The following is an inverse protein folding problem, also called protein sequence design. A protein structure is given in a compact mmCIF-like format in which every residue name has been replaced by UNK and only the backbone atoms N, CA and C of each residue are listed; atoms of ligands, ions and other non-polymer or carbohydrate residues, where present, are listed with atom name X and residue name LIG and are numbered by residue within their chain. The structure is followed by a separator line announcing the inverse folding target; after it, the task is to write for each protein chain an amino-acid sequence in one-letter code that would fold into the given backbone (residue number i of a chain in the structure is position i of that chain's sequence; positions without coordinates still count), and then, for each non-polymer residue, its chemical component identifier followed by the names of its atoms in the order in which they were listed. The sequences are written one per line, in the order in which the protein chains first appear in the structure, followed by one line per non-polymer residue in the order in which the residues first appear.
data_IF_071148418534
#
_entry.id   IF_071148418534
#
_cell.length_a   1.000
_cell.length_b   1.000
_cell.length_c   1.000
_cell.angle_alpha   90.00
_cell.angle_beta   90.00
_cell.angle_gamma   90.00
#
_symmetry.space_group_name_H-M   'P 1'
#
loop_
_entity.id
_entity.type
_entity.pdbx_description
1 polymer ?
#
# COMPACT_ATOMS: atom_id res chain seq x y z
N UNK A 1 6.89 24.77 -15.39
CA UNK A 1 5.87 24.84 -14.34
C UNK A 1 6.07 26.27 -13.89
N UNK A 2 7.31 26.58 -13.49
CA UNK A 2 7.88 27.62 -12.32
C UNK A 2 7.62 27.53 -11.21
N UNK A 3 8.60 28.35 -10.63
CA UNK A 3 8.61 28.64 -9.14
C UNK A 3 7.53 27.89 -8.20
N UNK A 4 6.95 29.42 -8.11
CA UNK A 4 5.51 28.87 -7.70
C UNK A 4 4.57 27.77 -7.38
N UNK A 5 4.30 27.34 -8.89
CA UNK A 5 3.72 25.67 -8.95
C UNK A 5 4.80 24.58 -8.57
N UNK A 6 5.61 24.65 -8.42
CA UNK A 6 6.76 23.71 -7.76
C UNK A 6 6.41 23.67 -6.47
N UNK A 7 6.77 25.14 -5.62
CA UNK A 7 6.05 25.07 -4.63
C UNK A 7 4.85 24.78 -3.88
N UNK A 8 3.57 25.09 -4.72
CA UNK A 8 2.54 24.93 -4.48
C UNK A 8 2.53 23.23 -4.38
N UNK A 9 2.62 22.80 -5.53
CA UNK A 9 3.17 20.92 -5.34
C UNK A 9 3.11 20.53 -4.24
N UNK A 10 4.93 20.91 -4.31
CA UNK A 10 5.57 20.39 -2.71
C UNK A 10 4.48 20.83 -1.54
N UNK A 11 4.22 22.04 -1.36
CA UNK A 11 3.15 22.21 -0.01
C UNK A 11 2.24 21.23 -0.31
N UNK A 12 1.43 20.83 -1.24
CA UNK A 12 0.43 20.29 -0.89
C UNK A 12 0.74 18.81 -0.94
N UNK A 13 1.63 18.51 -1.70
CA UNK A 13 1.98 16.59 -1.07
C UNK A 13 2.63 16.91 0.35
N UNK A 14 3.34 17.79 0.21
CA UNK A 14 3.81 17.69 2.00
C UNK A 14 2.11 17.43 3.01
N UNK A 15 1.36 18.34 2.54
CA UNK A 15 -0.15 18.48 3.63
C UNK A 15 -1.05 16.76 3.35
N UNK A 16 -0.58 16.39 2.20
CA UNK A 16 -1.61 15.52 2.16
C UNK A 16 -1.24 13.81 2.86
N UNK A 17 0.46 14.06 2.85
CA UNK A 17 1.49 12.54 3.75
C UNK A 17 1.11 13.39 4.91
N UNK A 18 1.17 14.78 5.42
CA UNK A 18 0.95 14.61 6.71
C UNK A 18 -0.20 13.76 7.63
N UNK A 19 -1.32 14.02 7.00
CA UNK A 19 -2.75 13.20 7.24
C UNK A 19 -2.45 11.63 7.01
N UNK A 20 -2.28 11.45 5.70
CA UNK A 20 -1.82 9.84 5.32
C UNK A 20 -0.21 9.17 6.66
N UNK A 21 -0.04 9.81 7.31
CA UNK A 21 0.87 9.04 7.89
C UNK A 21 0.53 9.25 9.28
N UNK A 22 -0.41 9.86 9.41
CA UNK A 22 -1.47 9.91 10.58
C UNK A 22 -2.26 9.01 11.14
N UNK A 23 -2.76 8.46 9.98
CA UNK A 23 -3.74 6.90 9.79
C UNK A 23 -3.06 5.48 9.51
N UNK A 24 -1.86 6.03 8.81
CA UNK A 24 -1.50 4.70 8.50
C UNK A 24 -0.64 4.01 9.97
N UNK A 25 -0.06 4.84 10.88
CA UNK A 25 0.73 4.18 11.82
C UNK A 25 -0.72 3.34 12.85
N UNK A 26 -1.83 3.95 12.78
CA UNK A 26 -3.02 3.20 13.50
C UNK A 26 -3.29 2.19 13.31
N UNK A 27 -3.59 2.36 11.87
CA UNK A 27 -3.83 1.49 10.83
C UNK A 27 -2.86 0.05 11.06
N UNK A 28 -1.76 0.54 10.89
CA UNK A 28 -0.68 -1.00 11.03
C UNK A 28 -0.81 -1.69 12.31
N UNK A 29 -1.26 -0.93 13.57
CA UNK A 29 -1.08 -1.87 14.54
C UNK A 29 -2.55 -2.42 15.15
N UNK A 30 -3.28 -2.05 13.96
CA UNK A 30 -4.47 -2.58 14.14
C UNK A 30 -4.76 -4.12 13.15
N UNK A 31 -4.56 -3.58 11.85
CA UNK A 31 -4.02 -4.81 10.99
C UNK A 31 -3.01 -6.15 11.24
N UNK A 32 -2.04 -5.72 12.20
CA UNK A 32 -0.65 -5.98 12.75
C UNK A 32 -1.79 -7.47 14.11
N UNK A 33 -2.53 -6.43 14.75
CA UNK A 33 -3.20 -7.33 15.79
C UNK A 33 -4.11 -8.79 15.22
N UNK A 34 -4.70 -8.27 14.09
CA UNK A 34 -5.40 -9.39 13.74
C UNK A 34 -4.40 -10.19 13.06
N UNK A 35 -3.33 -10.01 12.52
CA UNK A 35 -2.73 -10.53 11.67
C UNK A 35 -1.93 -11.65 12.89
N UNK A 36 -1.49 -11.31 13.98
CA UNK A 36 -0.90 -12.01 14.99
C UNK A 36 -2.07 -12.40 16.07
N UNK A 37 -2.67 -11.97 16.21
CA UNK A 37 -3.93 -12.74 17.60
C UNK A 37 -5.14 -12.55 16.98
N UNK A 38 -5.51 -13.33 15.66
CA UNK A 38 -6.61 -13.29 15.13
C UNK A 38 -8.21 -12.17 15.62
N UNK A 39 -7.22 -10.86 16.24
CA UNK A 39 -8.42 -9.88 17.08
C UNK A 39 -8.36 -9.09 17.34
N UNK A 40 -8.88 -7.84 16.82
CA UNK A 40 -8.31 -6.18 17.07
C UNK A 40 -8.26 -6.29 18.57
N UNK A 41 -7.21 -6.16 19.14
CA UNK A 41 -7.12 -6.09 20.56
C UNK A 41 -7.28 -4.94 20.92
N UNK A 42 -7.42 -3.79 19.82
CA UNK A 42 -7.40 -2.16 20.31
C UNK A 42 -9.23 -1.82 20.40
N UNK A 43 -9.97 -2.49 21.15
CA UNK A 43 -11.17 -2.33 21.51
C UNK A 43 -11.00 -2.07 22.91
N UNK A 44 -12.25 -0.27 22.83
CA UNK A 44 -12.38 -0.29 24.41
C UNK A 44 -11.94 1.21 23.90
N UNK A 45 -12.25 2.05 25.50
CA UNK A 45 -12.23 3.49 25.61
C UNK A 45 -10.69 4.14 26.04
N UNK A 46 -9.56 2.71 26.35
CA UNK A 46 -8.53 3.11 26.33
C UNK A 46 -7.64 2.79 25.20
N UNK A 47 -8.11 2.13 24.31
CA UNK A 47 -7.25 1.91 22.72
C UNK A 47 -6.96 3.26 22.17
N UNK A 48 -7.41 4.09 22.08
CA UNK A 48 -7.15 5.23 21.44
C UNK A 48 -6.33 5.82 21.81
N UNK A 49 -5.76 5.79 23.26
CA UNK A 49 -4.25 6.37 24.00
C UNK A 49 -3.28 5.38 23.48
N UNK A 50 -3.15 4.48 23.99
CA UNK A 50 -2.15 3.39 23.56
C UNK A 50 -1.85 3.49 22.08
N UNK A 51 -3.09 3.69 21.29
CA UNK A 51 -3.03 3.37 19.66
C UNK A 51 -2.06 4.67 19.68
N UNK A 52 -2.48 5.89 20.17
CA UNK A 52 -1.10 6.59 19.82
C UNK A 52 -0.39 6.81 20.17
N UNK A 53 -0.12 6.68 21.56
CA UNK A 53 1.45 6.66 22.21
C UNK A 53 2.11 5.28 21.31
N UNK A 54 1.94 4.39 20.97
CA UNK A 54 2.33 3.28 20.29
C UNK A 54 2.90 3.80 18.98
N UNK A 55 2.30 4.57 18.31
CA UNK A 55 2.58 5.09 17.14
C UNK A 55 3.36 6.22 16.73
N UNK A 56 3.64 7.40 18.00
CA UNK A 56 4.31 7.88 17.98
C UNK A 56 5.44 7.44 18.27
N UNK A 57 5.69 5.71 19.28
CA UNK A 57 7.18 5.51 19.08
C UNK A 57 7.86 5.14 18.28
N UNK A 58 6.55 4.70 17.15
CA UNK A 58 6.99 3.81 15.76
C UNK A 58 7.30 5.05 15.23
N UNK A 59 6.41 6.00 15.21
CA UNK A 59 7.51 7.24 14.31
C UNK A 59 8.41 7.53 14.86
N UNK A 60 8.97 8.02 15.51
CA UNK A 60 10.60 7.82 16.35
C UNK A 60 11.32 7.11 16.27
N UNK A 61 11.30 5.38 16.32
CA UNK A 61 11.88 4.54 15.42
C UNK A 61 12.20 4.87 14.10
N UNK A 62 11.40 4.97 13.25
CA UNK A 62 11.59 5.07 11.80
C UNK A 62 12.21 6.12 11.73
N UNK A 63 11.97 7.39 12.35
CA UNK A 63 12.68 8.82 12.49
C UNK A 63 14.38 8.19 12.64
N UNK A 64 14.46 7.45 13.29
CA UNK A 64 16.10 7.06 14.14
C UNK A 64 16.57 6.45 12.95
N UNK A 65 15.63 5.28 12.20
CA UNK A 65 16.21 4.56 11.21
C UNK A 65 16.63 5.82 10.19
N UNK A 66 15.99 6.84 9.92
CA UNK A 66 16.20 7.62 8.46
C UNK A 66 17.46 8.49 8.85
N UNK A 67 18.01 8.57 10.43
CA UNK A 67 18.94 9.41 10.60
C UNK A 67 20.75 9.10 10.23
N UNK A 68 20.24 7.27 10.71
CA UNK A 68 21.33 6.49 10.36
C UNK A 68 21.58 6.64 8.85
N UNK A 69 20.99 7.01 8.03
CA UNK A 69 21.37 7.37 6.39
C UNK A 69 20.54 6.55 5.63
N UNK A 70 20.82 6.77 4.05
CA UNK A 70 20.08 5.95 3.13
C UNK A 70 20.88 4.81 2.87
N UNK A 71 21.51 4.20 3.36
CA UNK A 71 22.26 2.84 3.73
C UNK A 71 20.75 1.86 4.52
N UNK A 72 20.98 2.23 5.77
CA UNK A 72 19.95 1.60 6.73
C UNK A 72 18.44 1.64 5.81
N UNK A 73 17.72 2.86 5.37
CA UNK A 73 16.35 3.11 5.16
C UNK A 73 16.30 2.43 3.38
N UNK A 74 17.57 1.96 2.94
CA UNK A 74 17.75 1.11 1.95
C UNK A 74 17.26 -0.52 1.99
N UNK A 75 18.34 -0.57 3.27
CA UNK A 75 17.90 -2.17 3.78
C UNK A 75 16.55 -2.38 4.44
N UNK A 76 15.65 -1.86 5.38
CA UNK A 76 15.05 -1.76 6.09
C UNK A 76 13.59 -1.47 4.56
N UNK A 77 13.74 -0.89 3.74
CA UNK A 77 13.20 -0.78 2.84
C UNK A 77 12.80 -1.51 1.54
N UNK A 78 13.84 -2.29 1.58
CA UNK A 78 14.16 -3.95 1.04
C UNK A 78 13.48 -4.94 1.33
N UNK A 79 13.47 -5.29 2.57
CA UNK A 79 13.10 -6.32 3.37
C UNK A 79 11.79 -6.46 3.40
N UNK A 80 11.02 -4.71 4.01
CA UNK A 80 9.65 -4.72 4.09
C UNK A 80 9.04 -4.81 2.60
N UNK A 81 9.59 -4.66 1.31
CA UNK A 81 9.18 -4.58 0.26
C UNK A 81 9.42 -6.27 -0.16
N UNK A 82 9.99 -6.57 -0.48
CA UNK A 82 10.83 -8.67 -0.32
C UNK A 82 9.09 -8.87 0.60
N UNK A 83 8.95 -8.45 1.63
CA UNK A 83 7.68 -9.42 2.71
C UNK A 83 6.50 -9.07 2.28
N UNK A 84 5.99 -7.44 1.65
CA UNK A 84 4.82 -7.45 0.83
C UNK A 84 4.66 -8.08 -0.54
N UNK A 85 5.79 -7.85 -1.16
CA UNK A 85 5.97 -9.03 -2.27
C UNK A 85 5.30 -10.42 -2.10
N UNK A 86 6.37 -10.99 -1.50
CA UNK A 86 6.23 -12.25 -1.43
C UNK A 86 4.33 -12.91 -0.39
N UNK A 87 3.90 -11.71 0.49
CA UNK A 87 2.22 -11.71 1.24
C UNK A 87 1.28 -12.05 -0.25
N UNK A 88 1.98 -10.67 -1.32
CA UNK A 88 0.65 -10.80 -2.19
C UNK A 88 0.63 -11.82 -3.24
N UNK A 89 2.16 -12.01 -3.72
CA UNK A 89 2.42 -13.50 -4.51
C UNK A 89 1.37 -14.79 -3.56
N UNK A 90 2.05 -14.60 -2.56
CA UNK A 90 1.42 -16.21 -1.67
C UNK A 90 -0.18 -15.99 -1.29
N UNK A 91 -0.84 -14.60 -1.44
CA UNK A 91 -2.20 -14.23 -1.42
C UNK A 91 -3.19 -14.90 -2.98
N UNK A 92 -2.29 -14.46 -4.24
CA UNK A 92 -2.95 -14.52 -4.74
C UNK A 92 -2.57 -16.26 -5.51
N UNK A 93 -1.39 -16.92 -5.12
CA UNK A 93 -1.78 -18.18 -5.40
C UNK A 93 -2.45 -18.99 -4.51
N UNK A 94 -2.64 -18.62 -3.74
CA UNK A 94 -3.34 -19.64 -3.05
C UNK A 94 -5.22 -19.08 -3.09
N UNK A 95 -5.34 -18.31 -3.53
CA UNK A 95 -6.59 -17.87 -3.89
C UNK A 95 -6.78 -18.74 -5.30
N UNK A 96 -6.07 -18.77 -6.02
CA UNK A 96 -6.06 -19.58 -7.11
C UNK A 96 -6.06 -21.09 -6.94
N UNK A 97 -5.26 -21.70 -6.10
CA UNK A 97 -4.93 -22.92 -5.57
C UNK A 97 -6.61 -23.65 -5.14
N UNK A 98 -7.09 -22.62 -3.77
CA UNK A 98 -8.24 -22.51 -3.57
C UNK A 98 -9.47 -23.24 -3.77
N UNK A 99 -9.57 -22.13 -5.44
CA UNK A 99 -10.92 -22.01 -6.63
C UNK A 99 -10.11 -23.28 -7.59
N UNK A 100 -9.15 -23.41 -8.17
CA UNK A 100 -8.76 -24.20 -9.23
C UNK A 100 -8.36 -25.91 -8.81
N UNK A 101 -7.34 -25.80 -8.08
CA UNK A 101 -7.04 -27.04 -7.10
C UNK A 101 -8.18 -27.67 -6.34
N UNK A 102 -8.65 -26.97 -5.15
CA UNK A 102 -9.73 -27.72 -4.57
C UNK A 102 -11.71 -27.91 -5.57
N UNK A 103 -11.61 -27.13 -6.48
CA UNK A 103 -12.02 -27.37 -7.44
C UNK A 103 -13.79 -26.48 -6.72
N UNK A 104 -13.50 -25.62 -5.75
CA UNK A 104 -14.38 -24.45 -5.52
C UNK A 104 -14.94 -22.97 -6.19
N UNK A 105 -16.29 -23.27 -6.09
CA UNK A 105 -16.84 -22.10 -7.18
C UNK A 105 -16.19 -20.64 -6.16
N UNK A 106 -15.97 -20.26 -7.37
CA UNK A 106 -15.74 -18.53 -7.37
C UNK A 106 -16.52 -17.80 -6.44
N UNK A 107 -16.16 -17.21 -4.96
CA UNK A 107 -16.62 -16.43 -4.05
C UNK A 107 -18.17 -15.50 -4.73
N UNK A 108 -17.55 -14.85 -6.22
CA UNK A 108 -17.93 -13.49 -6.55
C UNK A 108 -18.15 -14.03 -8.35
N UNK A 109 -19.17 -13.84 -8.92
CA UNK A 109 -19.26 -13.94 -10.60
C UNK A 109 -18.45 -13.05 -11.38
N UNK A 110 -17.85 -13.45 -12.19
CA UNK A 110 -16.99 -12.54 -13.44
C UNK A 110 -17.72 -12.92 -14.25
N UNK A 111 -18.78 -11.90 -14.20
CA UNK A 111 -19.50 -11.60 -15.71
C UNK A 111 -19.30 -10.10 -16.25
N UNK A 112 -19.31 -10.04 -17.69
CA UNK A 112 -19.33 -8.95 -17.98
C UNK A 112 -20.11 -7.81 -17.36
N UNK A 113 -20.93 -7.88 -16.92
CA UNK A 113 -22.00 -6.90 -15.88
C UNK A 113 -20.88 -6.87 -14.82
N UNK A 114 -20.49 -7.70 -14.24
CA UNK A 114 -19.53 -7.48 -13.00
C UNK A 114 -18.25 -6.68 -12.97
N UNK A 115 -17.52 -6.80 -13.96
CA UNK A 115 -16.42 -6.47 -14.51
C UNK A 115 -16.72 -4.61 -14.83
N UNK A 116 -17.56 -4.39 -15.51
CA UNK A 116 -17.56 -2.92 -16.06
C UNK A 116 -18.09 -2.25 -14.93
N UNK A 117 -16.90 -0.87 -15.00
CA UNK A 117 -17.17 0.07 -14.13
C UNK A 117 -18.83 0.73 -14.31
N UNK A 118 -19.58 0.82 -13.04
CA UNK A 118 -20.61 1.79 -12.99
C UNK A 118 -20.21 3.74 -12.53
N UNK A 119 -20.12 4.43 -13.55
CA UNK A 119 -19.48 5.44 -13.34
C UNK A 119 -20.30 6.26 -12.38
N UNK A 120 -20.51 6.10 -11.28
CA UNK A 120 -21.08 6.91 -10.02
C UNK A 120 -19.96 7.54 -9.17
N UNK A 121 -20.66 8.46 -8.25
CA UNK A 121 -19.48 8.81 -7.15
C UNK A 121 -18.73 7.80 -6.33
N UNK A 122 -19.50 6.76 -6.14
CA UNK A 122 -18.94 5.67 -5.36
C UNK A 122 -17.55 4.94 -6.08
N UNK A 123 -17.54 5.10 -7.56
CA UNK A 123 -16.26 5.16 -8.08
C UNK A 123 -15.61 5.75 -8.51
N UNK A 124 -15.94 7.29 -8.56
CA UNK A 124 -14.87 8.19 -8.04
C UNK A 124 -13.68 7.96 -7.05
N UNK A 125 -14.78 7.92 -5.91
CA UNK A 125 -14.62 8.01 -4.59
C UNK A 125 -13.21 6.92 -4.32
N UNK A 126 -13.43 5.68 -5.11
CA UNK A 126 -12.80 4.27 -5.24
C UNK A 126 -11.56 5.12 -5.93
N UNK A 127 -11.78 4.73 -7.15
CA UNK A 127 -10.84 5.61 -8.07
C UNK A 127 -9.36 6.24 -7.71
N UNK A 128 -10.00 7.72 -6.33
CA UNK A 128 -8.75 8.15 -6.03
C UNK A 128 -7.89 7.53 -4.70
N UNK A 129 -8.54 6.55 -3.98
CA UNK A 129 -7.74 5.08 -3.25
C UNK A 129 -7.00 4.46 -4.12
N UNK A 130 -7.48 4.31 -5.41
CA UNK A 130 -6.54 3.66 -6.08
C UNK A 130 -5.54 4.43 -6.68
N UNK A 131 -5.81 5.36 -7.38
CA UNK A 131 -4.67 6.66 -7.42
C UNK A 131 -3.44 7.10 -6.45
N UNK A 132 -4.16 6.83 -5.17
CA UNK A 132 -3.13 7.25 -3.82
C UNK A 132 -2.47 5.82 -3.63
N UNK A 133 -2.86 4.58 -3.47
CA UNK A 133 -2.12 3.30 -3.12
C UNK A 133 -0.58 2.87 -4.68
N UNK A 134 -1.17 3.34 -5.94
CA UNK A 134 -0.19 3.41 -6.88
C UNK A 134 0.74 4.54 -6.63
N UNK A 135 0.25 5.90 -6.11
CA UNK A 135 1.72 7.11 -5.62
C UNK A 135 2.15 6.83 -4.57
N UNK A 136 3.53 7.89 -5.04
CA UNK A 136 4.70 7.54 -4.21
C UNK A 136 5.75 7.21 -4.38
N UNK A 137 5.61 6.90 -5.38
CA UNK A 137 7.27 6.87 -6.73
C UNK A 137 7.83 8.13 -6.84
N UNK A 138 6.94 9.15 -6.51
CA UNK A 138 7.76 10.40 -6.98
C UNK A 138 8.42 10.90 -5.65
N UNK A 139 8.19 10.54 -4.33
CA UNK A 139 8.95 10.30 -3.01
C UNK A 139 10.05 10.32 -3.19
N UNK A 140 10.88 8.91 -3.87
CA UNK A 140 12.33 8.48 -4.36
C UNK A 140 12.62 9.33 -4.92
N UNK A 141 12.28 10.37 -5.60
CA UNK A 141 13.16 11.40 -6.77
C UNK A 141 14.03 12.39 -5.87
N UNK A 142 13.67 12.38 -4.81
CA UNK A 142 14.90 12.98 -3.73
C UNK A 142 16.24 12.27 -4.02
N UNK A 143 16.29 10.76 -4.05
CA UNK A 143 17.00 9.65 -4.05
C UNK A 143 18.10 9.50 -5.29
N UNK A 144 17.54 10.17 -6.26
CA UNK A 144 17.90 10.18 -8.08
C UNK A 144 19.75 10.24 -8.03
N UNK A 145 20.33 11.10 -7.26
CA UNK A 145 21.46 11.21 -7.79
C UNK A 145 22.51 9.90 -6.65
N UNK A 146 21.74 9.37 -5.96
CA UNK A 146 22.20 8.32 -5.07
C UNK A 146 22.21 6.81 -5.92
N UNK A 147 21.54 7.00 -7.13
CA UNK A 147 21.48 5.40 -7.59
C UNK A 147 22.36 5.23 -8.82
N UNK A 148 23.39 3.90 -8.29
CA UNK A 148 23.80 3.46 -9.56
C UNK A 148 23.41 3.57 -10.72
N UNK A 149 24.22 3.75 -11.77
CA UNK A 149 23.84 4.10 -13.25
C UNK A 149 22.90 5.26 -13.51
N UNK A 150 22.78 6.33 -12.85
CA UNK A 150 22.17 7.69 -12.69
C UNK A 150 20.61 7.29 -13.37
N UNK A 151 20.26 8.97 -14.20
CA UNK A 151 18.61 8.92 -14.38
C UNK A 151 17.98 7.64 -15.30
N UNK A 152 18.98 7.32 -16.07
CA UNK A 152 18.35 6.34 -17.05
C UNK A 152 17.80 4.40 -16.26
N UNK A 153 18.94 4.20 -15.14
CA UNK A 153 18.61 3.23 -14.78
C UNK A 153 17.34 3.55 -13.88
N UNK A 154 17.62 4.84 -13.10
CA UNK A 154 15.98 5.48 -12.38
C UNK A 154 15.30 5.30 -12.91
N UNK A 155 14.79 5.99 -14.00
CA UNK A 155 13.76 6.01 -14.74
C UNK A 155 13.02 4.25 -14.97
N UNK A 156 14.05 3.78 -15.18
CA UNK A 156 13.88 2.57 -16.01
C UNK A 156 13.21 1.54 -14.56
N UNK A 157 13.77 2.07 -13.78
CA UNK A 157 13.23 1.07 -12.24
C UNK A 157 12.29 1.48 -11.90
N UNK A 158 11.58 2.77 -12.19
CA UNK A 158 10.22 3.24 -11.70
C UNK A 158 9.22 2.87 -12.86
N UNK A 159 10.16 3.30 -13.78
CA UNK A 159 8.16 2.11 -14.91
C UNK A 159 8.30 0.93 -14.64
N UNK A 160 9.20 -0.03 -14.49
CA UNK A 160 9.67 -1.34 -14.23
C UNK A 160 8.67 -2.01 -12.61
N UNK A 161 8.83 -0.83 -11.56
CA UNK A 161 8.11 -0.91 -10.50
C UNK A 161 6.74 -0.88 -10.44
N UNK A 162 6.28 0.41 -11.45
CA UNK A 162 4.97 0.66 -11.44
C UNK A 162 3.86 -0.68 -12.39
N UNK A 163 4.58 -1.18 -13.31
CA UNK A 163 3.67 -2.00 -14.34
C UNK A 163 4.00 -3.34 -13.21
N UNK A 164 5.01 -3.31 -12.38
CA UNK A 164 4.97 -4.44 -11.41
C UNK A 164 3.77 -4.21 -10.38
N UNK A 165 3.62 -3.07 -9.44
CA UNK A 165 2.32 -2.70 -8.55
C UNK A 165 1.47 -3.19 -9.30
N UNK A 166 1.10 -2.59 -10.83
CA UNK A 166 -0.27 -2.73 -11.27
C UNK A 166 -0.68 -4.10 -11.67
N UNK A 167 0.25 -5.09 -12.20
CA UNK A 167 -0.14 -6.21 -12.14
C UNK A 167 0.04 -7.06 -11.10
N UNK A 168 0.21 -6.23 -9.80
CA UNK A 168 -0.35 -7.22 -8.27
C UNK A 168 -1.53 -6.85 -7.61
N UNK A 169 -1.88 -5.38 -8.52
CA UNK A 169 -3.22 -5.14 -7.99
C UNK A 169 -4.51 -5.47 -8.91
N UNK A 170 -4.15 -5.87 -9.62
CA UNK A 170 -5.31 -6.45 -11.09
C UNK A 170 -5.32 -8.05 -9.80
N UNK A 171 -4.32 -8.64 -9.93
CA UNK A 171 -4.33 -9.74 -9.45
C UNK A 171 -5.04 -9.87 -8.16
N UNK A 172 -4.33 -9.03 -7.12
CA UNK A 172 -4.72 -9.50 -6.04
C UNK A 172 -6.66 -8.60 -5.79
N UNK A 173 -6.63 -7.77 -6.75
CA UNK A 173 -8.59 -8.06 -7.03
C UNK A 173 -9.00 -8.95 -7.29
N UNK A 174 -8.48 -9.73 -8.42
CA UNK A 174 -8.98 -11.00 -9.14
C UNK A 174 -8.94 -12.41 -7.71
N UNK A 175 -7.94 -11.79 -6.75
CA UNK A 175 -7.94 -12.90 -5.95
C UNK A 175 -8.88 -13.00 -4.76
N UNK A 176 -9.24 -11.57 -4.38
CA UNK A 176 -10.33 -10.94 -3.22
C UNK A 176 -11.41 -11.35 -3.92
N UNK A 177 -12.03 -11.35 -5.02
CA UNK A 177 -13.10 -11.76 -6.05
C UNK A 177 -12.95 -13.10 -6.03
N UNK A 178 -12.04 -14.03 -5.81
CA UNK A 178 -11.94 -15.52 -5.85
C UNK A 178 -12.35 -15.86 -4.57
N UNK A 179 -12.36 -15.46 -3.63
CA UNK A 179 -12.00 -16.26 -2.34
C UNK A 179 -13.19 -14.97 -1.12
N UNK A 180 -13.44 -13.91 -1.73
CA UNK A 180 -14.55 -13.12 -0.57
C UNK A 180 -15.57 -12.96 -1.24
N UNK A 181 -17.14 -13.22 -0.34
CA UNK A 181 -18.12 -12.90 -0.97
C UNK A 181 -18.53 -11.29 -1.07
N UNK A 182 -19.04 -10.70 -2.06
CA UNK A 182 -19.85 -9.79 -1.88
C UNK A 182 -20.42 -9.21 -0.75
N UNK A 183 -21.23 -9.57 0.25
CA UNK A 183 -21.66 -9.49 1.24
C UNK A 183 -21.15 -9.34 2.38
N UNK A 184 -19.78 -9.61 2.62
CA UNK A 184 -18.32 -9.01 3.44
C UNK A 184 -17.64 -8.08 2.76
N UNK A 185 -17.99 -7.57 1.96
CA UNK A 185 -16.96 -6.84 1.20
C UNK A 185 -17.87 -5.48 1.52
#
# INVERSE_FOLDING_TARGET
LGPKWAFLGAWSYFFVNLFFFCSLLPNTLIYGSYAFLGQNVFQGNHSTKIIAVISILLFWLMTWVCIKGVSWISKVTSLAGGARLFMGVAFVVLAFVVVFGFGNEPAQEFTTTSIMPTFNWTFFMTMAWILQAVGGGESIGVYIKDVKGGNKTFVRTMIGATIAVGIMYILGAVAVGLVVPTDVL
#
